data_IF_973356756712
#
_entry.id   IF_973356756712
#
_cell.length_a   1.000
_cell.length_b   1.000
_cell.length_c   1.000
_cell.angle_alpha   90.00
_cell.angle_beta   90.00
_cell.angle_gamma   90.00
#
_symmetry.space_group_name_H-M   'P 1'
#
loop_
_entity.id
_entity.type
_entity.pdbx_description
1 polymer ?
#
# COMPACT_ATOMS: atom_id res chain seq x y z
N UNK A 1 -8.46 53.12 63.31
CA UNK A 1 -7.27 52.84 63.25
C UNK A 1 -6.85 52.20 62.44
N UNK A 2 -5.63 52.73 61.81
CA UNK A 2 -4.68 52.30 60.99
C UNK A 2 -5.22 51.73 59.54
N UNK A 3 -5.58 52.53 58.51
CA UNK A 3 -4.69 53.04 57.56
C UNK A 3 -2.96 52.52 56.83
N UNK A 4 -2.92 51.81 55.86
CA UNK A 4 -2.28 52.07 54.75
C UNK A 4 -3.07 51.63 53.94
N UNK A 5 -3.55 52.87 52.65
CA UNK A 5 -1.99 53.09 51.76
C UNK A 5 -1.27 52.17 50.57
N UNK A 6 -1.47 52.25 49.62
CA UNK A 6 -0.75 52.53 48.02
C UNK A 6 0.74 51.79 48.12
N UNK A 7 1.20 51.25 46.86
CA UNK A 7 0.86 51.72 45.84
C UNK A 7 0.41 51.51 44.02
N UNK A 8 -0.35 52.13 43.47
CA UNK A 8 -0.21 51.63 42.17
C UNK A 8 1.09 52.91 41.41
N UNK A 9 1.21 52.28 40.22
CA UNK A 9 2.17 52.72 38.93
C UNK A 9 3.46 52.36 39.34
N UNK A 10 4.31 52.07 37.62
CA UNK A 10 3.75 52.85 36.33
C UNK A 10 4.19 51.80 35.77
N UNK A 11 2.97 51.84 33.87
CA UNK A 11 3.74 52.19 32.92
C UNK A 11 4.41 51.08 32.59
N UNK A 12 4.28 50.38 31.17
CA UNK A 12 3.82 51.05 29.73
C UNK A 12 4.83 50.79 28.87
N UNK A 13 4.89 49.42 28.42
CA UNK A 13 5.20 49.64 26.80
C UNK A 13 4.42 48.66 25.99
N UNK A 14 3.78 49.62 25.18
CA UNK A 14 3.09 49.59 23.80
C UNK A 14 4.63 48.87 22.59
N UNK A 15 3.77 48.20 21.61
CA UNK A 15 4.07 48.47 20.56
C UNK A 15 5.25 47.16 20.39
N UNK A 16 4.81 45.87 19.71
CA UNK A 16 5.09 45.45 18.17
C UNK A 16 3.56 44.87 18.40
N UNK A 17 2.62 44.87 17.07
CA UNK A 17 2.58 44.13 16.49
C UNK A 17 3.31 43.15 15.18
N UNK A 18 3.43 41.97 15.48
CA UNK A 18 3.57 41.64 14.05
C UNK A 18 2.46 40.38 13.54
N UNK A 19 1.31 40.84 13.25
CA UNK A 19 0.91 40.23 12.50
C UNK A 19 1.53 39.11 11.25
N UNK A 20 0.87 38.31 11.53
CA UNK A 20 1.01 37.12 10.45
C UNK A 20 -0.09 36.20 10.12
N UNK A 21 -0.89 37.36 10.05
CA UNK A 21 -2.43 36.77 9.44
C UNK A 21 -1.62 36.61 8.03
N UNK A 22 -1.51 35.58 6.99
CA UNK A 22 -2.05 35.27 5.74
C UNK A 22 -1.90 36.68 5.08
N UNK A 23 -0.81 36.70 3.81
CA UNK A 23 -1.78 36.70 2.64
C UNK A 23 -0.88 35.92 1.43
N UNK A 24 -1.60 35.01 0.63
CA UNK A 24 -1.28 33.84 0.05
C UNK A 24 -1.00 34.41 -1.63
N UNK A 25 -0.20 33.88 -2.40
CA UNK A 25 -0.14 34.20 -3.99
C UNK A 25 -0.38 32.91 -4.97
N UNK A 26 -0.70 32.89 -6.08
CA UNK A 26 -2.39 33.49 -6.70
C UNK A 26 -2.56 32.18 -7.56
N UNK A 27 -4.25 32.25 -7.80
CA UNK A 27 -4.08 31.70 -8.39
C UNK A 27 -4.18 31.60 -10.10
N UNK A 28 -3.62 30.75 -10.72
CA UNK A 28 -3.37 31.53 -11.86
C UNK A 28 -4.96 30.24 -12.81
N UNK A 29 -5.93 31.06 -13.21
CA UNK A 29 -6.85 30.16 -13.83
C UNK A 29 -6.54 30.22 -15.78
N UNK A 30 -6.47 29.73 -16.86
CA UNK A 30 -6.45 29.44 -17.72
C UNK A 30 -6.11 30.94 -18.92
N UNK A 31 -5.29 30.09 -19.54
CA UNK A 31 -5.48 30.78 -20.84
C UNK A 31 -4.95 29.72 -21.80
N UNK A 32 -6.26 29.69 -23.02
CA UNK A 32 -6.46 28.83 -24.17
C UNK A 32 -5.75 29.71 -25.08
N UNK A 33 -4.66 28.45 -26.27
CA UNK A 33 -4.32 28.91 -27.40
C UNK A 33 -3.79 29.66 -27.95
N UNK A 34 -2.43 29.33 -28.85
CA UNK A 34 -2.23 29.59 -30.14
C UNK A 34 -1.37 28.88 -30.60
N UNK A 35 -1.34 28.54 -31.90
CA UNK A 35 -0.26 27.11 -32.90
C UNK A 35 0.73 28.19 -33.15
N UNK A 36 2.31 26.85 -33.58
CA UNK A 36 2.87 26.61 -34.79
C UNK A 36 4.13 26.14 -35.08
N UNK A 37 3.64 24.60 -35.62
CA UNK A 37 4.40 24.02 -36.49
C UNK A 37 5.89 23.54 -36.13
N UNK A 38 6.66 22.53 -35.91
CA UNK A 38 7.36 21.17 -37.43
C UNK A 38 7.73 20.58 -36.69
N UNK A 39 7.34 19.50 -36.96
CA UNK A 39 7.80 18.12 -37.91
C UNK A 39 8.98 17.07 -37.24
N UNK A 40 8.74 16.13 -36.87
CA UNK A 40 9.16 14.76 -37.79
C UNK A 40 8.35 13.78 -37.22
N UNK A 41 8.14 13.29 -38.69
CA UNK A 41 8.27 12.10 -39.55
C UNK A 41 7.47 10.48 -38.31
N UNK A 42 6.17 10.02 -38.55
CA UNK A 42 5.76 9.13 -38.54
C UNK A 42 7.04 7.80 -38.98
N UNK A 43 6.47 6.43 -38.08
CA UNK A 43 6.57 5.26 -38.36
C UNK A 43 5.14 4.46 -37.74
N UNK A 44 3.95 3.98 -38.11
CA UNK A 44 3.34 2.98 -37.79
C UNK A 44 3.99 1.76 -38.28
N UNK A 45 4.09 1.06 -37.02
CA UNK A 45 4.11 -0.60 -37.37
C UNK A 45 3.25 -1.26 -37.06
N UNK A 46 1.45 -1.38 -38.11
CA UNK A 46 0.44 -2.40 -37.88
C UNK A 46 1.14 -3.85 -38.30
N UNK A 47 1.12 -4.43 -37.12
CA UNK A 47 1.57 -6.05 -37.48
C UNK A 47 0.19 -6.82 -37.73
N UNK A 48 -0.40 -6.81 -38.22
CA UNK A 48 -1.68 -7.63 -38.96
C UNK A 48 -0.53 -8.97 -38.90
N UNK A 49 -0.69 -10.34 -38.67
CA UNK A 49 -0.32 -11.96 -38.88
C UNK A 49 -1.39 -12.52 -38.70
N UNK A 50 -1.85 -12.47 -39.35
CA UNK A 50 -2.76 -13.76 -40.21
C UNK A 50 -1.63 -14.83 -40.61
N UNK A 51 -1.69 -15.99 -39.79
CA UNK A 51 -0.27 -16.92 -40.43
C UNK A 51 -1.75 -18.47 -39.91
N UNK A 52 -2.29 -18.54 -41.10
CA UNK A 52 -3.04 -20.13 -41.69
C UNK A 52 -1.52 -20.52 -42.12
N UNK A 53 -1.48 -21.44 -41.36
CA UNK A 53 0.33 -22.49 -42.25
C UNK A 53 -0.29 -24.16 -41.22
N UNK A 54 -1.58 -24.56 -42.45
CA UNK A 54 -1.18 -25.87 -42.43
C UNK A 54 0.07 -26.44 -43.27
N UNK A 55 1.12 -27.13 -42.05
CA UNK A 55 1.69 -27.85 -42.83
C UNK A 55 1.74 -29.49 -42.37
N UNK A 56 1.23 -30.41 -42.82
CA UNK A 56 1.48 -31.74 -42.54
C UNK A 56 2.65 -32.01 -42.96
N UNK A 57 3.59 -32.55 -42.08
CA UNK A 57 5.26 -33.38 -42.77
C UNK A 57 5.12 -34.23 -41.48
N UNK A 58 4.54 -35.42 -41.98
CA UNK A 58 5.11 -36.65 -41.35
C UNK A 58 6.53 -37.00 -41.69
N UNK A 59 7.40 -37.19 -40.82
CA UNK A 59 8.63 -37.02 -41.25
C UNK A 59 9.28 -38.64 -39.91
N UNK A 60 8.82 -39.54 -40.07
CA UNK A 60 9.32 -40.72 -39.53
C UNK A 60 10.97 -40.76 -39.92
N UNK A 61 11.88 -40.14 -38.68
CA UNK A 61 13.41 -40.54 -38.89
C UNK A 61 14.01 -41.01 -37.28
N UNK A 62 13.44 -42.77 -37.51
CA UNK A 62 14.71 -43.50 -36.36
C UNK A 62 16.17 -43.28 -36.80
N UNK A 63 16.58 -42.60 -36.10
CA UNK A 63 18.25 -42.23 -36.12
C UNK A 63 18.38 -42.44 -34.63
N UNK A 64 18.95 -43.70 -34.30
CA UNK A 64 19.75 -44.33 -32.85
C UNK A 64 21.00 -43.46 -33.31
N UNK A 65 21.28 -42.88 -32.44
CA UNK A 65 22.95 -42.44 -32.44
C UNK A 65 23.06 -42.10 -30.83
N UNK A 66 23.83 -43.55 -30.40
CA UNK A 66 24.07 -43.29 -29.68
C UNK A 66 25.46 -42.49 -29.77
N UNK A 67 25.57 -41.16 -28.21
CA UNK A 67 27.09 -40.67 -28.30
C UNK A 67 27.19 -40.52 -27.06
N UNK A 68 27.28 -41.27 -26.24
CA UNK A 68 28.30 -40.41 -25.10
C UNK A 68 29.52 -39.96 -25.09
N UNK A 69 29.14 -38.84 -25.06
CA UNK A 69 30.36 -37.61 -24.74
C UNK A 69 29.87 -36.99 -23.74
N UNK A 70 30.56 -37.35 -22.72
CA UNK A 70 31.28 -37.04 -21.10
C UNK A 70 31.76 -35.65 -21.57
N UNK A 71 31.13 -34.50 -21.85
CA UNK A 71 31.92 -32.98 -21.77
C UNK A 71 31.64 -32.43 -20.20
N UNK A 72 31.94 -32.98 -19.62
CA UNK A 72 32.44 -31.83 -18.84
C UNK A 72 32.55 -30.66 -18.18
N UNK A 73 31.89 -29.62 -18.91
CA UNK A 73 32.06 -28.16 -18.81
C UNK A 73 31.85 -27.53 -17.64
N UNK A 74 32.07 -27.09 -16.08
CA UNK A 74 32.36 -26.59 -15.63
C UNK A 74 32.45 -25.50 -15.80
N UNK A 75 31.41 -24.28 -16.41
CA UNK A 75 31.15 -23.22 -16.68
C UNK A 75 30.39 -22.59 -15.30
N UNK A 76 31.09 -22.02 -14.21
CA UNK A 76 30.78 -21.92 -12.96
C UNK A 76 30.39 -20.14 -14.27
N UNK A 77 29.41 -20.01 -14.18
CA UNK A 77 28.75 -18.46 -14.79
C UNK A 77 28.09 -18.22 -13.45
N UNK A 78 29.27 -17.68 -12.18
CA UNK A 78 28.48 -17.11 -11.12
C UNK A 78 27.57 -15.59 -12.27
N UNK A 79 26.27 -15.84 -12.56
CA UNK A 79 25.13 -14.95 -12.66
C UNK A 79 25.05 -14.67 -11.19
N UNK A 80 25.24 -13.54 -10.58
CA UNK A 80 24.78 -12.77 -9.81
C UNK A 80 23.65 -11.67 -9.86
N UNK A 81 22.69 -12.77 -10.54
CA UNK A 81 21.43 -11.90 -10.73
C UNK A 81 21.34 -11.59 -9.24
N UNK A 82 21.55 -10.38 -8.82
CA UNK A 82 21.29 -9.59 -7.96
C UNK A 82 19.33 -9.58 -7.91
N UNK A 83 18.65 -10.80 -8.68
CA UNK A 83 17.55 -10.33 -8.43
C UNK A 83 17.11 -10.04 -7.29
N UNK A 84 16.69 -8.83 -6.89
CA UNK A 84 15.97 -8.43 -5.53
C UNK A 84 14.61 -9.13 -6.03
N UNK A 85 14.89 -10.30 -5.21
CA UNK A 85 13.38 -11.26 -5.28
C UNK A 85 12.47 -9.85 -3.67
N UNK A 86 12.39 -9.30 -4.52
CA UNK A 86 10.72 -8.31 -3.44
C UNK A 86 9.97 -10.51 -3.66
N UNK A 87 9.76 -11.14 -2.76
CA UNK A 87 9.36 -12.47 -3.29
C UNK A 87 8.04 -12.37 -3.65
N UNK A 88 7.94 -12.47 -5.63
CA UNK A 88 6.61 -12.88 -5.97
C UNK A 88 6.28 -14.48 -5.91
N UNK A 89 6.51 -14.26 -4.33
CA UNK A 89 5.90 -15.58 -4.12
C UNK A 89 4.32 -15.86 -4.17
N UNK A 90 4.14 -17.11 -5.00
CA UNK A 90 2.54 -17.12 -5.69
C UNK A 90 1.93 -17.06 -4.07
N UNK A 91 1.24 -16.13 -4.03
CA UNK A 91 0.59 -15.44 -3.62
C UNK A 91 -0.94 -16.24 -3.31
N UNK A 92 -0.64 -16.15 -2.26
CA UNK A 92 -2.28 -17.49 -1.55
C UNK A 92 -3.41 -16.97 -1.51
N UNK A 93 -4.19 -16.72 -2.77
CA UNK A 93 -5.50 -16.10 -2.44
C UNK A 93 -5.87 -16.18 -1.17
N UNK A 94 -6.80 -15.30 -0.63
CA UNK A 94 -7.20 -15.01 0.72
C UNK A 94 -6.36 -15.09 1.66
N UNK A 95 -5.27 -14.92 1.53
CA UNK A 95 -4.55 -14.53 2.69
C UNK A 95 -3.36 -13.32 2.34
N UNK A 96 -2.91 -12.89 3.46
CA UNK A 96 -2.03 -11.54 3.45
C UNK A 96 -1.18 -11.86 4.78
N UNK A 97 -0.53 -10.36 5.35
CA UNK A 97 0.19 -10.44 5.98
C UNK A 97 -0.50 -9.55 7.32
N UNK A 98 -0.27 -8.75 8.39
CA UNK A 98 -0.33 -8.09 8.96
C UNK A 98 0.53 -7.58 10.23
N UNK A 99 1.11 -6.37 10.07
CA UNK A 99 2.47 -6.02 10.98
C UNK A 99 1.71 -4.66 11.69
N UNK A 100 1.80 -5.28 13.48
CA UNK A 100 1.61 -4.40 14.60
C UNK A 100 2.45 -3.69 15.35
N UNK A 101 2.89 -2.80 15.60
CA UNK A 101 3.55 -2.13 16.41
C UNK A 101 3.84 -0.74 17.15
N UNK A 102 3.28 -1.04 18.41
CA UNK A 102 3.33 0.44 19.08
C UNK A 102 4.49 0.50 19.96
N UNK A 103 5.02 1.51 19.64
CA UNK A 103 5.94 2.55 20.04
C UNK A 103 5.67 3.89 20.49
N UNK A 104 5.64 3.72 21.86
CA UNK A 104 5.69 5.53 22.50
C UNK A 104 3.70 5.27 22.83
N UNK A 105 3.29 6.51 21.68
CA UNK A 105 2.29 6.94 21.59
C UNK A 105 1.88 6.76 20.29
N UNK A 106 2.80 6.06 19.11
CA UNK A 106 2.62 6.16 17.94
C UNK A 106 2.44 4.00 17.87
N UNK A 107 0.70 4.10 17.22
CA UNK A 107 0.36 2.32 16.99
C UNK A 107 0.64 2.54 15.41
N UNK A 108 1.17 1.84 14.52
CA UNK A 108 2.00 1.41 13.25
C UNK A 108 0.84 0.00 13.06
N UNK A 109 0.39 0.20 11.64
CA UNK A 109 -0.42 -1.16 11.58
C UNK A 109 -0.34 -1.20 10.28
N UNK A 110 0.54 -2.31 9.72
CA UNK A 110 0.46 -2.37 8.16
C UNK A 110 0.15 -3.56 7.75
N UNK A 111 -0.42 -3.70 6.56
CA UNK A 111 -1.00 -4.42 5.65
C UNK A 111 -0.61 -5.03 4.70
N UNK A 112 -0.33 -6.20 3.67
CA UNK A 112 0.05 -6.70 2.74
C UNK A 112 -0.91 -7.75 2.04
N UNK A 113 -1.34 -7.00 1.44
CA UNK A 113 -2.67 -8.41 0.54
C UNK A 113 -2.63 -7.83 -0.96
N UNK A 114 -3.09 -9.34 -1.11
CA UNK A 114 -3.06 -9.47 -2.47
C UNK A 114 -3.96 -8.75 -3.32
N UNK A 115 -4.17 -7.95 -4.56
CA UNK A 115 -5.16 -7.52 -5.07
C UNK A 115 -6.44 -7.93 -4.92
N UNK A 116 -6.21 -9.36 -5.54
CA UNK A 116 -7.54 -9.86 -5.90
C UNK A 116 -8.63 -10.54 -4.67
N UNK A 117 -7.83 -10.42 -3.72
CA UNK A 117 -8.49 -10.41 -2.54
C UNK A 117 -9.19 -9.22 -1.61
N UNK A 118 -9.25 -7.98 -2.50
CA UNK A 118 -9.47 -6.52 -2.06
C UNK A 118 -10.66 -6.24 -3.68
N UNK A 119 -10.10 -6.56 -4.27
CA UNK A 119 -10.39 -5.90 -5.33
C UNK A 119 -11.57 -7.21 -6.32
N UNK A 120 -10.92 -8.25 -6.37
CA UNK A 120 -11.72 -9.59 -7.16
C UNK A 120 -10.79 -9.73 -8.50
N UNK A 121 -8.99 -8.73 -8.82
CA UNK A 121 -8.66 -9.18 -10.24
C UNK A 121 -7.23 -8.73 -9.84
N UNK A 122 -6.29 -8.99 -10.46
CA UNK A 122 -4.90 -8.86 -10.83
C UNK A 122 -4.46 -7.91 -11.66
N UNK A 123 -5.76 -7.63 -12.34
CA UNK A 123 -5.00 -7.12 -13.81
C UNK A 123 -5.16 -5.27 -13.36
N UNK A 124 -4.40 -4.35 -14.75
CA UNK A 124 -4.89 -2.87 -14.23
C UNK A 124 -6.09 -2.70 -14.52
N UNK A 125 -6.66 -1.86 -14.40
CA UNK A 125 -8.23 -1.42 -14.20
C UNK A 125 -8.08 -0.68 -15.66
N UNK A 126 -9.11 -1.66 -16.39
CA UNK A 126 -9.28 -1.12 -17.93
C UNK A 126 -11.03 -0.78 -18.32
N UNK A 127 -11.47 -1.29 -17.69
CA UNK A 127 -12.92 -1.25 -17.69
C UNK A 127 -13.54 0.08 -16.23
N UNK A 128 -14.42 0.55 -16.86
CA UNK A 128 -14.86 1.68 -16.08
C UNK A 128 -15.19 0.84 -14.41
N UNK A 129 -15.98 -0.29 -14.87
CA UNK A 129 -16.60 -1.43 -13.55
C UNK A 129 -15.51 -1.68 -12.83
N UNK A 130 -14.20 -1.44 -13.03
CA UNK A 130 -12.76 -2.33 -12.50
C UNK A 130 -12.10 -0.72 -11.89
N UNK A 131 -12.48 0.26 -12.36
CA UNK A 131 -11.79 1.74 -12.14
C UNK A 131 -12.38 1.99 -10.99
N UNK A 132 -13.98 1.68 -10.85
CA UNK A 132 -15.46 1.98 -9.81
C UNK A 132 -14.84 1.02 -8.76
N UNK A 133 -14.41 -0.13 -8.50
CA UNK A 133 -14.20 -0.98 -7.57
C UNK A 133 -13.22 -0.88 -7.22
N UNK A 134 -11.94 -0.38 -7.74
CA UNK A 134 -10.34 0.09 -7.34
C UNK A 134 -11.24 1.75 -6.36
N UNK A 135 -11.52 1.87 -6.98
CA UNK A 135 -11.68 3.16 -6.38
C UNK A 135 -12.90 3.10 -4.58
N UNK A 136 -13.82 2.14 -4.98
CA UNK A 136 -14.52 1.79 -3.32
C UNK A 136 -13.46 1.19 -2.63
N UNK A 137 -12.69 0.23 -3.12
CA UNK A 137 -11.65 -0.62 -1.88
C UNK A 137 -11.11 0.39 -1.17
N UNK A 138 -10.07 1.27 -2.20
CA UNK A 138 -9.32 2.40 -1.75
C UNK A 138 -10.33 3.25 -0.68
N UNK A 139 -11.16 4.08 -0.82
CA UNK A 139 -12.15 4.23 -0.14
C UNK A 139 -12.61 3.64 1.26
N UNK A 140 -12.99 2.50 1.07
CA UNK A 140 -12.96 1.73 2.15
C UNK A 140 -11.88 1.43 3.09
N UNK A 141 -10.28 1.37 2.29
CA UNK A 141 -9.12 1.09 2.99
C UNK A 141 -8.58 2.36 3.75
N UNK A 142 -9.24 3.70 3.48
CA UNK A 142 -9.20 4.96 4.18
C UNK A 142 -9.82 5.29 5.19
N UNK A 143 -11.14 4.49 5.46
CA UNK A 143 -11.60 4.56 6.68
C UNK A 143 -11.53 3.43 7.69
N UNK A 144 -10.22 3.74 8.64
CA UNK A 144 -9.55 2.52 9.56
C UNK A 144 -10.50 1.79 10.67
N UNK A 145 -11.57 2.78 10.71
CA UNK A 145 -12.08 2.55 11.84
C UNK A 145 -13.51 1.65 11.64
N UNK A 146 -13.52 1.36 9.90
CA UNK A 146 -14.56 -0.04 9.61
C UNK A 146 -13.79 -1.17 9.48
N UNK A 147 -12.17 -0.88 9.62
CA UNK A 147 -11.31 -1.68 9.40
C UNK A 147 -10.54 -2.91 10.60
N UNK A 148 -10.82 -2.16 11.56
CA UNK A 148 -10.76 -2.56 12.75
C UNK A 148 -10.89 -1.60 14.33
N UNK A 149 -11.51 -1.88 15.30
CA UNK A 149 -11.53 -1.51 16.09
C UNK A 149 -10.40 -1.72 17.25
N UNK A 150 -10.07 -0.69 18.23
CA UNK A 150 -9.22 -0.08 19.50
C UNK A 150 -9.99 0.58 20.72
N UNK A 151 -9.92 -0.25 21.73
CA UNK A 151 -10.66 0.35 22.77
C UNK A 151 -10.21 1.99 22.68
N UNK A 152 -11.96 2.16 23.06
CA UNK A 152 -11.68 3.66 23.24
C UNK A 152 -10.85 4.72 24.45
N UNK A 153 -10.80 3.72 25.37
CA UNK A 153 -9.44 4.21 26.45
C UNK A 153 -8.27 4.23 26.23
N UNK A 154 -7.85 3.82 24.56
CA UNK A 154 -6.64 4.00 24.61
C UNK A 154 -6.56 5.49 23.55
N UNK A 155 -7.69 6.10 23.63
CA UNK A 155 -7.58 7.22 22.53
C UNK A 155 -7.10 7.59 21.65
N UNK A 156 -7.09 6.63 20.43
CA UNK A 156 -6.01 6.53 19.14
C UNK A 156 -6.66 7.54 18.28
N UNK A 157 -6.33 7.76 17.22
CA UNK A 157 -6.39 8.60 16.47
C UNK A 157 -5.47 8.87 15.32
N UNK A 158 -5.96 8.69 13.64
CA UNK A 158 -5.13 8.63 12.63
C UNK A 158 -4.54 9.67 12.59
N UNK A 159 -3.00 9.90 12.44
CA UNK A 159 -2.01 10.96 12.10
C UNK A 159 -1.43 10.36 10.64
N UNK A 160 -1.73 9.39 10.06
CA UNK A 160 -1.35 8.83 8.41
C UNK A 160 -1.69 7.68 8.00
N UNK A 161 -2.70 7.58 6.94
CA UNK A 161 -2.85 6.78 6.31
C UNK A 161 -2.61 6.34 4.73
N UNK A 162 -1.81 6.11 4.16
CA UNK A 162 -1.29 5.61 3.38
C UNK A 162 -1.75 4.32 2.71
N UNK A 163 -2.05 4.10 0.94
CA UNK A 163 -2.55 3.11 0.47
C UNK A 163 -1.46 3.48 -0.78
N UNK A 164 -0.75 1.97 -0.85
CA UNK A 164 0.10 1.90 -2.13
C UNK A 164 -0.14 0.38 -2.84
N UNK A 165 -0.20 0.57 -4.30
CA UNK A 165 -0.25 -0.69 -5.20
C UNK A 165 -0.36 0.21 -6.66
N UNK A 166 0.31 -1.29 -7.34
CA UNK A 166 0.56 -0.56 -8.62
C UNK A 166 -0.50 -0.45 -9.73
N UNK A 167 -1.32 -1.10 -8.58
CA UNK A 167 -3.02 -0.70 -9.76
C UNK A 167 -3.69 0.69 -9.63
N UNK A 168 -2.87 1.67 -8.39
CA UNK A 168 -2.79 2.56 -8.54
C UNK A 168 -1.93 3.53 -8.88
N UNK A 169 -0.60 3.26 -9.60
CA UNK A 169 0.48 3.84 -10.42
C UNK A 169 0.29 3.32 -11.91
N UNK A 170 -0.50 2.69 -11.98
CA UNK A 170 -0.67 2.09 -13.44
C UNK A 170 0.69 0.95 -14.12
N UNK A 171 1.65 1.03 -13.13
CA UNK A 171 2.75 -0.01 -13.85
C UNK A 171 2.15 -1.38 -14.21
N UNK A 172 3.05 -1.75 -14.80
CA UNK A 172 2.44 -3.33 -15.46
C UNK A 172 3.32 -4.46 -14.33
N UNK A 173 3.32 -4.84 -13.22
CA UNK A 173 4.03 -5.82 -12.65
C UNK A 173 2.60 -7.07 -12.73
N UNK A 174 3.45 -8.23 -12.67
CA UNK A 174 2.44 -9.54 -13.01
C UNK A 174 1.58 -10.19 -11.88
N UNK A 175 2.27 -9.52 -10.67
CA UNK A 175 0.99 -9.11 -9.08
C UNK A 175 1.29 -8.33 -9.07
N UNK A 176 0.04 -7.78 -8.26
CA UNK A 176 -0.17 -6.44 -7.58
C UNK A 176 -0.70 -6.29 -6.28
N UNK A 177 -0.21 -6.40 -5.47
CA UNK A 177 -0.76 -6.16 -3.96
C UNK A 177 -0.80 -4.68 -3.36
N UNK A 178 -1.69 -4.94 -2.64
CA UNK A 178 -2.08 -3.26 -1.74
C UNK A 178 -1.01 -3.79 -0.47
N UNK A 179 -0.25 -2.89 -0.30
CA UNK A 179 1.01 -2.06 0.57
C UNK A 179 -0.42 -0.86 1.83
N UNK A 180 -0.84 -1.29 2.94
CA UNK A 180 -1.56 -0.48 3.44
C UNK A 180 -0.37 0.09 4.73
N UNK A 181 -0.67 1.13 5.23
CA UNK A 181 0.17 2.06 6.07
C UNK A 181 -0.66 2.89 7.24
N UNK A 182 -1.24 1.98 8.51
CA UNK A 182 -2.00 2.92 9.41
C UNK A 182 -0.98 3.67 10.43
N UNK A 183 -1.29 5.09 10.95
CA UNK A 183 -0.08 5.19 12.02
C UNK A 183 -0.83 6.28 12.64
N UNK A 184 -1.28 5.48 14.00
CA UNK A 184 -2.10 6.54 14.60
C UNK A 184 -1.52 6.45 15.91
N UNK A 185 -2.12 7.69 16.36
CA UNK A 185 -1.43 8.37 17.62
C UNK A 185 -2.97 8.12 18.86
N UNK A 186 -2.13 7.69 19.99
CA UNK A 186 -2.71 7.20 21.05
C UNK A 186 -2.53 7.59 21.98
N UNK A 187 -3.82 8.66 23.05
CA UNK A 187 -3.62 9.36 23.90
C UNK A 187 -3.02 8.54 25.16
N UNK A 188 -3.31 7.22 25.32
CA UNK A 188 -3.06 6.16 26.90
C UNK A 188 -3.22 4.93 25.91
N UNK A 189 -1.61 4.91 25.55
CA UNK A 189 -1.20 3.87 25.01
C UNK A 189 -1.42 2.48 25.54
N UNK A 190 -1.47 2.50 27.24
CA UNK A 190 -1.16 1.63 28.04
C UNK A 190 -2.54 0.88 28.55
N UNK A 191 -3.70 1.46 27.84
CA UNK A 191 -4.88 1.23 27.33
C UNK A 191 -5.39 0.31 26.00
N UNK A 192 -4.20 -0.26 25.82
CA UNK A 192 -4.67 -0.66 24.41
C UNK A 192 -4.37 -2.29 24.94
N UNK A 193 -5.63 -2.77 25.12
CA UNK A 193 -5.30 -4.28 25.96
C UNK A 193 -5.73 -5.45 24.74
N UNK A 194 -6.46 -4.71 23.69
CA UNK A 194 -6.51 -5.67 22.47
C UNK A 194 -7.27 -4.93 21.26
N UNK A 195 -6.98 -5.76 19.66
CA UNK A 195 -7.08 -5.46 18.94
C UNK A 195 -8.22 -6.30 17.98
N UNK A 196 -9.23 -5.91 17.29
CA UNK A 196 -10.30 -7.04 16.72
C UNK A 196 -10.18 -6.11 15.08
N UNK A 197 -9.47 -6.84 14.28
CA UNK A 197 -9.77 -6.81 12.96
C UNK A 197 -11.29 -6.89 11.97
N UNK A 198 -11.66 -6.08 12.05
CA UNK A 198 -12.79 -6.00 10.96
C UNK A 198 -12.85 -6.33 9.62
N UNK A 199 -11.42 -6.22 9.03
CA UNK A 199 -11.42 -6.16 7.77
C UNK A 199 -11.95 -7.02 6.93
N UNK A 200 -11.81 -8.52 7.70
CA UNK A 200 -13.04 -9.72 6.93
C UNK A 200 -13.98 -9.38 6.78
N UNK A 201 -14.84 -8.66 7.27
CA UNK A 201 -15.95 -7.94 7.37
C UNK A 201 -16.46 -7.29 5.90
N UNK A 202 -15.19 -6.46 5.88
CA UNK A 202 -15.10 -5.43 4.42
C UNK A 202 -14.67 -6.04 3.23
N UNK A 203 -13.80 -6.95 3.49
CA UNK A 203 -13.20 -7.81 2.59
C UNK A 203 -13.81 -9.33 2.39
N UNK A 204 -14.81 -9.87 2.31
CA UNK A 204 -14.72 -11.71 2.51
C UNK A 204 -13.97 -12.49 1.62
N UNK A 205 -13.24 -12.13 0.57
CA UNK A 205 -12.46 -12.72 -0.11
C UNK A 205 -10.97 -12.77 0.63
N UNK A 206 -10.39 -11.82 1.40
CA UNK A 206 -9.53 -11.78 2.20
C UNK A 206 -10.09 -13.10 3.39
N UNK A 207 -9.47 -13.91 3.65
CA UNK A 207 -9.79 -15.13 4.63
C UNK A 207 -8.92 -15.22 5.93
N UNK A 208 -7.29 -15.04 5.56
CA UNK A 208 -7.07 -14.99 6.70
C UNK A 208 -5.74 -13.87 6.46
N UNK A 209 -5.13 -13.53 7.81
CA UNK A 209 -3.87 -12.83 7.97
C UNK A 209 -2.89 -13.12 8.83
N UNK A 210 -1.80 -13.33 8.18
CA UNK A 210 -0.56 -13.76 9.05
C UNK A 210 -0.37 -12.93 10.25
N UNK A 211 -0.49 -12.73 11.09
CA UNK A 211 -0.28 -11.25 12.40
C UNK A 211 1.49 -11.59 12.85
N UNK A 212 2.28 -10.30 12.98
CA UNK A 212 3.32 -9.42 13.70
C UNK A 212 3.22 -9.11 14.25
N UNK A 213 3.35 -9.05 15.55
CA UNK A 213 3.08 -7.68 16.72
C UNK A 213 4.29 -7.95 17.47
N UNK A 214 4.35 -6.28 17.84
CA UNK A 214 5.28 -5.50 18.71
C UNK A 214 4.64 -5.02 19.59
N UNK A 215 4.13 -4.86 21.37
CA UNK A 215 3.33 -3.84 22.30
C UNK A 215 3.68 -4.40 23.46
N UNK A 216 3.67 -3.37 23.73
CA UNK A 216 4.53 -3.09 25.65
C UNK A 216 6.12 -3.70 25.70
N UNK A 217 6.95 -3.47 24.75
CA UNK A 217 7.46 -4.56 24.60
C UNK A 217 7.58 -6.50 24.93
N UNK A 218 7.00 -6.55 24.67
CA UNK A 218 6.38 -8.36 23.93
C UNK A 218 6.26 -8.10 22.43
N UNK A 219 6.31 -9.04 22.17
CA UNK A 219 6.19 -9.71 20.54
C UNK A 219 5.38 -11.08 20.40
N UNK A 220 4.70 -10.91 19.38
CA UNK A 220 4.32 -12.58 18.72
C UNK A 220 3.91 -12.89 17.44
N UNK A 221 3.25 -13.93 16.92
CA UNK A 221 2.04 -13.73 15.76
C UNK A 221 1.03 -14.11 16.92
N UNK A 222 0.03 -14.04 15.28
CA UNK A 222 -1.30 -14.47 15.37
C UNK A 222 -1.95 -14.76 14.28
N UNK A 223 -2.88 -15.58 13.80
CA UNK A 223 -3.30 -15.90 12.68
C UNK A 223 -4.65 -15.44 12.68
N UNK A 224 -4.63 -14.62 12.00
CA UNK A 224 -6.72 -13.71 12.33
C UNK A 224 -7.18 -14.53 11.05
N UNK A 225 -8.47 -14.84 11.13
CA UNK A 225 -9.36 -14.87 10.38
C UNK A 225 -10.81 -14.57 10.49
N UNK A 226 -12.00 -14.52 10.10
CA UNK A 226 -13.22 -14.17 10.36
C UNK A 226 -13.68 -14.18 11.90
N UNK A 227 -13.73 -15.48 11.90
CA UNK A 227 -13.86 -16.27 13.25
C UNK A 227 -12.98 -15.92 14.46
N UNK A 228 -11.67 -15.82 14.19
CA UNK A 228 -10.30 -15.42 14.99
C UNK A 228 -10.04 -14.35 15.14
N UNK A 229 -10.66 -13.12 14.87
CA UNK A 229 -10.22 -11.53 14.51
C UNK A 229 -9.92 -10.64 15.76
N UNK A 230 -9.87 -10.63 16.73
CA UNK A 230 -9.09 -10.68 18.17
C UNK A 230 -7.76 -10.98 18.60
N UNK A 231 -6.91 -10.17 19.03
CA UNK A 231 -5.64 -10.07 19.33
C UNK A 231 -5.94 -9.46 20.88
N UNK A 232 -5.55 -10.07 21.79
CA UNK A 232 -5.28 -9.46 22.92
C UNK A 232 -3.80 -9.35 23.93
N UNK A 233 -3.69 -8.45 23.91
CA UNK A 233 -2.35 -8.07 24.31
C UNK A 233 -1.61 -8.75 26.02
#
# INVERSE_FOLDING_TARGET
MKLFLNPILLAGLVVSLSACQQEPPPEAAAVLSSQAAAEHTHHDHDHDHDHDHDHDHDHDHDHDHDHDHDHDHDHDHDHDHDHDHREAGAHVHGAGDVTLVLEGQALAIGFTVPAIDLTGFEHQPQSDTDKQKLTQVVEQLGDYKKLFTLPAAAGCQAAATEVVSTLLSGETESHADFDIQYVLNCESPEHLSEITLNIFSAFPSLQQLQGSWIVDNRQGSHRFSADNNTLKF
#
